data_IF_702805626606
#
_entry.id   IF_702805626606
#
_cell.length_a   1.000
_cell.length_b   1.000
_cell.length_c   1.000
_cell.angle_alpha   90.00
_cell.angle_beta   90.00
_cell.angle_gamma   90.00
#
_symmetry.space_group_name_H-M   'P 1'
#
loop_
_entity.id
_entity.type
_entity.pdbx_description
1 polymer ?
#
# COMPACT_ATOMS: atom_id res chain seq x y z
N UNK A 1 43.91 4.39 16.45
CA UNK A 1 42.68 4.22 16.20
C UNK A 1 41.79 5.66 16.27
N UNK A 2 41.51 6.05 14.83
CA UNK A 2 40.22 7.88 14.80
C UNK A 2 38.82 6.70 14.83
N UNK A 3 38.15 7.50 15.17
CA UNK A 3 36.69 7.60 14.99
C UNK A 3 36.42 8.54 13.96
N UNK A 4 35.91 7.76 12.96
CA UNK A 4 35.00 9.14 12.15
C UNK A 4 33.73 9.72 12.75
N UNK A 5 34.40 11.27 12.90
CA UNK A 5 33.77 12.32 13.69
C UNK A 5 32.53 13.50 12.42
N UNK A 6 31.26 12.93 12.75
CA UNK A 6 30.19 13.86 11.91
C UNK A 6 30.72 15.33 12.13
N UNK A 7 30.99 16.26 10.86
CA UNK A 7 31.11 17.88 11.57
C UNK A 7 29.67 18.24 11.68
N UNK A 8 28.50 17.70 12.13
CA UNK A 8 27.75 18.44 12.92
C UNK A 8 27.38 18.86 13.89
N UNK A 9 28.66 17.77 14.87
CA UNK A 9 28.55 18.10 16.34
C UNK A 9 29.41 19.17 16.90
N UNK A 10 29.91 19.80 16.15
CA UNK A 10 30.41 21.05 16.53
C UNK A 10 29.42 22.35 16.84
N UNK A 11 27.82 21.81 15.85
CA UNK A 11 26.78 22.92 15.95
C UNK A 11 26.03 22.50 17.26
N UNK A 12 25.95 21.31 17.43
CA UNK A 12 25.20 20.76 19.01
C UNK A 12 26.12 21.04 20.06
N UNK A 13 27.11 21.03 19.98
CA UNK A 13 28.23 21.29 21.24
C UNK A 13 29.21 22.37 20.84
N UNK A 14 28.88 23.37 20.87
CA UNK A 14 29.87 24.46 20.55
C UNK A 14 31.31 25.07 21.31
N UNK A 15 31.84 23.71 22.36
CA UNK A 15 32.79 24.12 22.98
C UNK A 15 33.24 22.38 23.29
N UNK A 16 34.56 22.58 23.80
CA UNK A 16 35.41 21.34 23.62
C UNK A 16 35.14 20.92 24.82
N UNK A 17 34.80 21.32 26.04
CA UNK A 17 34.14 20.93 27.28
C UNK A 17 32.66 20.08 26.77
N UNK A 18 32.34 20.83 25.89
CA UNK A 18 30.71 19.78 25.88
C UNK A 18 30.59 19.01 24.92
N UNK A 19 31.70 18.91 23.41
CA UNK A 19 31.73 17.94 22.89
C UNK A 19 32.41 16.44 23.54
N UNK A 20 33.72 16.78 24.67
CA UNK A 20 33.75 15.95 25.13
C UNK A 20 33.30 15.22 26.30
N UNK A 21 31.83 15.61 26.96
CA UNK A 21 31.28 15.40 27.82
C UNK A 21 30.08 14.55 26.87
N UNK A 22 29.78 14.80 25.42
CA UNK A 22 28.55 14.30 24.52
C UNK A 22 29.54 12.72 24.13
N UNK A 23 30.56 13.14 23.79
CA UNK A 23 31.55 11.70 23.88
C UNK A 23 31.43 10.45 24.54
N UNK A 24 31.46 11.03 26.06
CA UNK A 24 31.40 10.11 26.68
C UNK A 24 30.15 9.53 26.86
N UNK A 25 29.13 9.94 27.10
CA UNK A 25 27.39 9.72 26.87
C UNK A 25 27.57 8.61 25.84
N UNK A 26 27.21 7.21 26.36
CA UNK A 26 26.44 6.03 25.56
C UNK A 26 25.79 6.71 24.01
N UNK A 27 25.96 6.61 23.22
CA UNK A 27 24.94 7.19 22.29
C UNK A 27 23.87 6.11 22.43
N UNK A 28 22.89 6.58 22.97
CA UNK A 28 21.79 5.83 22.78
C UNK A 28 21.33 5.45 21.33
N UNK A 29 21.35 4.31 21.07
CA UNK A 29 21.28 3.86 19.35
C UNK A 29 19.80 4.18 19.52
N UNK A 30 18.80 5.22 18.51
CA UNK A 30 17.82 5.58 18.73
C UNK A 30 16.90 4.34 18.68
N UNK A 31 16.08 3.94 19.84
CA UNK A 31 15.51 2.72 19.64
C UNK A 31 14.59 3.20 18.90
N UNK A 32 14.38 2.77 17.60
CA UNK A 32 13.29 3.19 16.47
C UNK A 32 11.94 2.59 16.97
N UNK A 33 11.53 3.17 17.58
CA UNK A 33 10.32 2.94 18.08
C UNK A 33 9.24 2.15 16.68
N UNK A 34 9.35 0.36 17.43
CA UNK A 34 8.68 -0.42 16.52
C UNK A 34 7.33 -0.26 16.78
N UNK A 35 6.48 0.63 16.88
CA UNK A 35 5.42 0.79 17.07
C UNK A 35 4.62 -0.81 16.50
N UNK A 36 4.51 -1.48 16.99
CA UNK A 36 4.22 -2.84 16.01
C UNK A 36 2.63 -2.32 15.85
N UNK A 37 2.83 -1.98 14.51
CA UNK A 37 1.49 -1.69 13.66
C UNK A 37 0.53 -3.17 13.84
N UNK A 38 -0.06 -3.33 15.04
CA UNK A 38 -0.41 -4.33 14.75
C UNK A 38 -1.31 -4.82 13.71
N UNK A 39 -1.12 -5.98 13.01
CA UNK A 39 -1.83 -6.33 11.49
C UNK A 39 -3.23 -5.79 11.40
N UNK A 40 -3.33 -4.80 10.75
CA UNK A 40 -4.41 -3.84 10.33
C UNK A 40 -5.19 -4.45 9.54
N UNK A 41 -5.64 -5.56 9.77
CA UNK A 41 -6.58 -6.46 9.09
C UNK A 41 -7.79 -5.37 8.14
N UNK A 42 -8.02 -5.22 7.21
CA UNK A 42 -9.23 -4.89 6.71
C UNK A 42 -10.48 -5.50 6.06
N UNK A 43 -11.17 -5.30 7.19
CA UNK A 43 -12.79 -5.95 7.05
C UNK A 43 -13.57 -5.71 5.91
N UNK A 44 -13.91 -6.22 4.85
CA UNK A 44 -15.08 -6.59 4.22
C UNK A 44 -16.54 -6.17 4.33
N UNK A 45 -17.13 -5.04 4.50
CA UNK A 45 -18.11 -5.01 5.43
C UNK A 45 -19.82 -5.25 4.13
N UNK A 46 -19.16 -5.36 2.85
CA UNK A 46 -20.60 -5.56 2.35
C UNK A 46 -19.71 -5.80 0.72
N UNK A 47 -20.72 -6.29 0.59
CA UNK A 47 -20.40 -6.51 -1.68
C UNK A 47 -21.46 -6.38 -2.51
N UNK A 48 -21.61 -5.78 -3.62
CA UNK A 48 -22.58 -5.73 -4.38
C UNK A 48 -21.59 -6.19 -6.23
N UNK A 49 -22.77 -6.72 -7.01
CA UNK A 49 -22.34 -7.48 -7.92
C UNK A 49 -23.56 -7.45 -8.87
N UNK A 50 -23.30 -7.29 -10.55
CA UNK A 50 -23.99 -7.04 -11.47
C UNK A 50 -22.87 -8.09 -12.46
N UNK A 51 -24.06 -9.09 -13.13
CA UNK A 51 -23.22 -9.39 -14.16
C UNK A 51 -24.41 -10.10 -15.75
N UNK A 52 -23.97 -10.28 -16.59
CA UNK A 52 -24.41 -10.64 -17.83
C UNK A 52 -25.52 -11.80 -17.36
N UNK A 53 -26.77 -11.22 -17.35
CA UNK A 53 -28.41 -12.40 -17.20
C UNK A 53 -28.05 -12.35 -15.23
N UNK A 54 -27.38 -12.04 -14.59
CA UNK A 54 -27.68 -12.03 -12.98
C UNK A 54 -27.23 -10.74 -12.58
N UNK A 55 -27.99 -10.35 -11.48
CA UNK A 55 -28.10 -9.55 -10.78
C UNK A 55 -28.34 -9.75 -9.02
N UNK A 56 -27.21 -9.25 -8.34
CA UNK A 56 -27.03 -9.52 -7.17
C UNK A 56 -25.97 -10.93 -6.48
N UNK A 57 -25.89 -10.68 -4.99
CA UNK A 57 -24.76 -11.68 -4.07
C UNK A 57 -25.09 -12.88 -4.58
N UNK A 58 -26.63 -13.15 -4.02
CA UNK A 58 -27.12 -14.71 -4.38
C UNK A 58 -27.18 -15.35 -5.82
N UNK A 59 -27.54 -14.28 -6.77
CA UNK A 59 -27.37 -15.12 -7.52
C UNK A 59 -25.81 -15.43 -8.22
N UNK A 60 -24.64 -14.56 -8.05
CA UNK A 60 -23.40 -14.96 -8.21
C UNK A 60 -23.44 -16.43 -7.53
N UNK A 61 -23.80 -16.19 -6.25
CA UNK A 61 -23.42 -17.89 -5.62
C UNK A 61 -24.13 -18.90 -6.04
N UNK A 62 -25.54 -18.55 -6.41
CA UNK A 62 -25.99 -19.83 -7.21
C UNK A 62 -25.17 -19.92 -8.67
N UNK A 63 -24.92 -19.17 -9.10
CA UNK A 63 -24.08 -19.18 -10.60
C UNK A 63 -23.24 -20.44 -10.44
N UNK A 64 -22.10 -19.95 -9.56
CA UNK A 64 -20.95 -20.45 -9.18
C UNK A 64 -20.74 -21.91 -8.41
N UNK A 65 -21.55 -21.95 -7.69
CA UNK A 65 -22.17 -23.61 -7.47
C UNK A 65 -22.68 -24.66 -8.83
N UNK A 66 -23.31 -23.92 -9.55
CA UNK A 66 -23.67 -24.81 -10.48
C UNK A 66 -22.26 -25.29 -11.67
N UNK A 67 -21.08 -24.24 -11.64
CA UNK A 67 -20.35 -23.81 -12.43
C UNK A 67 -20.49 -23.19 -13.93
N UNK A 68 -21.49 -22.57 -13.72
CA UNK A 68 -22.29 -21.55 -15.23
C UNK A 68 -20.86 -20.25 -15.42
N UNK A 69 -20.55 -19.91 -16.41
CA UNK A 69 -20.34 -18.78 -17.01
C UNK A 69 -20.99 -17.62 -17.71
N UNK A 70 -21.20 -16.91 -17.00
CA UNK A 70 -21.41 -15.64 -17.88
C UNK A 70 -20.88 -15.04 -18.91
N UNK A 71 -19.69 -14.96 -19.04
CA UNK A 71 -18.76 -14.59 -20.22
C UNK A 71 -19.51 -15.29 -21.50
N UNK A 72 -19.55 -14.08 -22.66
CA UNK A 72 -20.18 -14.31 -24.17
C UNK A 72 -19.58 -13.21 -24.95
N UNK A 73 -19.96 -13.61 -26.28
CA UNK A 73 -19.59 -12.61 -27.27
C UNK A 73 -20.09 -10.86 -26.71
N UNK A 74 -19.07 -10.13 -26.97
CA UNK A 74 -19.36 -8.75 -27.15
C UNK A 74 -20.70 -8.07 -27.92
N UNK A 75 -21.44 -7.56 -27.56
CA UNK A 75 -22.87 -7.63 -28.34
C UNK A 75 -22.33 -6.39 -29.72
N UNK A 76 -22.67 -6.74 -30.89
CA UNK A 76 -22.36 -6.16 -31.92
C UNK A 76 -22.49 -4.29 -31.62
N UNK A 77 -23.54 -4.37 -30.98
CA UNK A 77 -24.37 -2.46 -30.95
C UNK A 77 -23.09 -1.89 -30.45
N UNK A 78 -22.27 -2.57 -29.58
CA UNK A 78 -21.33 -2.01 -28.68
C UNK A 78 -19.88 -1.01 -29.58
N UNK A 79 -19.76 -1.73 -30.71
CA UNK A 79 -18.54 -1.32 -31.70
C UNK A 79 -19.31 -0.61 -32.84
N UNK A 80 -20.78 -0.54 -32.77
CA UNK A 80 -21.09 0.27 -33.82
C UNK A 80 -20.94 1.99 -34.40
N UNK A 81 -19.84 2.66 -33.65
CA UNK A 81 -19.86 3.71 -33.74
C UNK A 81 -18.20 4.06 -33.41
N UNK A 82 -17.48 2.91 -33.63
CA UNK A 82 -16.28 3.26 -33.83
C UNK A 82 -15.36 2.76 -35.49
N UNK A 83 -16.16 2.97 -36.25
CA UNK A 83 -15.94 3.16 -37.86
C UNK A 83 -15.67 4.48 -37.80
N UNK A 84 -14.91 5.74 -37.19
CA UNK A 84 -14.57 6.61 -37.14
C UNK A 84 -13.21 5.82 -38.11
N UNK A 85 -12.91 5.53 -39.28
CA UNK A 85 -12.17 5.87 -40.26
C UNK A 85 -10.66 6.40 -39.70
N UNK A 86 -9.43 5.83 -38.88
CA UNK A 86 -8.78 7.04 -39.25
C UNK A 86 -7.82 6.39 -40.64
N UNK A 87 -7.49 7.34 -41.34
CA UNK A 87 -6.97 7.64 -42.94
C UNK A 87 -8.14 6.98 -44.02
#
# INVERSE_FOLDING_TARGET
>A
MGRELSPALIYDYPTINKLAAGLLQPVARPEAARTAVASQDIAVIGIGVELPGHSGVQALWAMLQQGQSTTGEIPAHRWAGSATRWF
#
